data_IF_380917900967
#
_entry.id   IF_380917900967
#
_cell.length_a   1.000
_cell.length_b   1.000
_cell.length_c   1.000
_cell.angle_alpha   90.00
_cell.angle_beta   90.00
_cell.angle_gamma   90.00
#
_symmetry.space_group_name_H-M   'P 1'
#
loop_
_entity.id
_entity.type
_entity.pdbx_description
1 polymer ?
#
# COMPACT_ATOMS: atom_id res chain seq x y z
N UNK A 1 1.27 14.60 13.88
CA UNK A 1 -0.13 14.46 13.91
C UNK A 1 -0.08 12.58 13.65
N UNK A 2 -1.07 11.63 13.59
CA UNK A 2 -1.17 10.43 13.52
C UNK A 2 -2.51 10.37 12.45
N UNK A 3 -2.38 10.33 10.47
CA UNK A 3 -3.15 10.04 9.84
C UNK A 3 -3.52 8.51 9.47
N UNK A 4 -4.39 7.96 9.36
CA UNK A 4 -4.44 6.81 8.34
C UNK A 4 -4.92 7.41 6.94
N UNK A 5 -3.88 6.45 5.97
CA UNK A 5 -4.35 6.77 4.10
C UNK A 5 -4.44 5.56 3.45
N UNK A 6 -5.18 5.57 2.36
CA UNK A 6 -5.59 4.30 1.79
C UNK A 6 -5.48 5.23 0.26
N UNK A 7 -5.41 4.37 -0.42
CA UNK A 7 -4.97 4.66 -2.06
C UNK A 7 -6.50 5.71 -2.92
N UNK A 8 -5.90 6.43 -3.04
CA UNK A 8 -6.70 7.54 -3.99
C UNK A 8 -6.80 7.76 -5.71
N UNK A 9 -7.99 7.61 -6.11
CA UNK A 9 -7.40 8.25 -7.49
C UNK A 9 -7.86 9.91 -7.92
N UNK A 10 -8.37 10.54 -6.76
CA UNK A 10 -8.44 12.23 -6.79
C UNK A 10 -7.44 12.62 -6.55
N UNK A 11 -6.85 13.70 -7.07
CA UNK A 11 -5.47 14.29 -6.44
C UNK A 11 -5.69 15.89 -6.75
N UNK A 12 -5.47 16.32 -5.75
CA UNK A 12 -5.80 17.75 -5.54
C UNK A 12 -4.51 18.69 -6.05
N UNK A 13 -3.57 19.29 -6.83
CA UNK A 13 -2.94 19.52 -7.31
C UNK A 13 -2.76 20.88 -6.68
N UNK A 14 -3.93 21.75 -6.02
CA UNK A 14 -3.61 22.63 -5.38
C UNK A 14 -3.33 22.24 -3.82
N UNK A 15 -3.10 20.94 -3.16
CA UNK A 15 -2.87 20.89 -1.80
C UNK A 15 -1.73 20.96 -1.34
N UNK A 16 -1.48 21.57 0.06
CA UNK A 16 0.04 22.04 0.15
C UNK A 16 0.18 22.02 2.07
N UNK A 17 1.51 21.22 2.24
CA UNK A 17 2.12 20.99 3.49
C UNK A 17 0.87 19.69 3.99
N UNK A 18 0.50 19.43 5.36
CA UNK A 18 0.66 18.38 5.42
C UNK A 18 -0.46 17.39 4.38
N UNK A 19 -1.45 17.56 3.38
CA UNK A 19 -2.56 17.23 2.92
C UNK A 19 -1.44 16.86 1.51
N UNK A 20 -0.82 17.98 0.74
CA UNK A 20 0.26 17.37 -0.07
C UNK A 20 1.04 16.29 0.06
N UNK A 21 1.16 15.87 1.47
CA UNK A 21 2.06 14.86 1.64
C UNK A 21 1.02 13.48 1.95
N UNK A 22 0.20 13.59 2.55
CA UNK A 22 -1.05 12.47 2.55
C UNK A 22 -1.19 12.00 1.36
N UNK A 23 -1.43 13.20 0.38
CA UNK A 23 -1.88 13.03 -1.03
C UNK A 23 -0.46 12.56 -1.88
N UNK A 24 0.48 12.39 -1.48
CA UNK A 24 1.82 11.69 -2.02
C UNK A 24 1.62 10.50 -1.70
N UNK A 25 1.51 10.24 -0.19
CA UNK A 25 1.57 8.30 0.47
C UNK A 25 -0.23 8.35 0.03
N UNK A 26 -1.27 8.34 -0.87
CA UNK A 26 -2.58 7.91 -1.25
C UNK A 26 -1.81 7.52 -2.53
N UNK A 27 -1.29 8.00 -3.42
CA UNK A 27 -0.81 7.91 -4.85
C UNK A 27 0.35 6.96 -5.06
N UNK A 28 1.32 6.90 -4.22
CA UNK A 28 2.00 5.88 -3.58
C UNK A 28 1.39 4.16 -3.64
N UNK A 29 0.49 4.09 -2.69
CA UNK A 29 -0.62 3.12 -2.41
C UNK A 29 -1.39 2.72 -3.93
N UNK A 30 -1.80 3.92 -4.33
CA UNK A 30 -2.65 3.72 -5.87
C UNK A 30 -1.93 2.90 -6.92
N UNK A 31 -0.26 3.59 -6.87
CA UNK A 31 0.55 2.14 -7.70
C UNK A 31 1.02 1.15 -8.11
N UNK A 32 0.91 1.16 -5.99
CA UNK A 32 1.46 -0.31 -5.55
C UNK A 32 0.48 -1.86 -6.03
N UNK A 33 0.45 -2.16 -7.34
CA UNK A 33 0.47 -3.82 -7.46
C UNK A 33 0.95 -4.59 -6.83
N UNK A 34 0.19 -5.15 -5.68
CA UNK A 34 -0.31 -6.40 -4.87
C UNK A 34 -0.04 -7.40 -5.94
N UNK A 35 0.64 -8.55 -6.30
CA UNK A 35 0.40 -9.45 -6.92
C UNK A 35 -0.74 -10.15 -6.01
N UNK A 36 -1.82 -10.49 -6.96
CA UNK A 36 -2.24 -11.55 -6.09
C UNK A 36 -1.92 -12.97 -5.96
N UNK A 37 -2.10 -13.91 -5.08
CA UNK A 37 -1.19 -14.96 -4.86
C UNK A 37 -2.18 -16.24 -5.13
N UNK A 38 -3.98 -15.74 -5.40
CA UNK A 38 -5.17 -16.64 -5.06
C UNK A 38 -5.89 -15.92 -6.32
N UNK A 39 -5.94 -15.64 -7.44
CA UNK A 39 -6.74 -15.48 -8.70
C UNK A 39 -6.64 -16.93 -9.47
N UNK A 40 -7.88 -18.09 -8.85
CA UNK A 40 -8.37 -19.41 -8.97
C UNK A 40 -8.74 -19.47 -10.39
N UNK A 41 -8.78 -18.23 -11.09
CA UNK A 41 -9.69 -18.83 -12.53
C UNK A 41 -8.99 -18.16 -13.39
N UNK A 42 -7.44 -18.20 -12.78
CA UNK A 42 -6.02 -17.95 -14.24
C UNK A 42 -5.68 -19.34 -14.38
N UNK A 43 -6.03 -20.52 -13.72
CA UNK A 43 -5.73 -21.74 -14.50
C UNK A 43 -4.10 -22.21 -14.10
N UNK A 44 -4.04 -21.52 -12.93
CA UNK A 44 -2.48 -21.73 -12.67
C UNK A 44 -2.51 -22.66 -11.40
N UNK A 45 -0.86 -23.56 -11.87
CA UNK A 45 -0.60 -24.49 -10.75
C UNK A 45 -0.39 -24.19 -9.34
N UNK A 46 -1.38 -24.21 -8.59
CA UNK A 46 -1.25 -23.82 -6.51
C UNK A 46 -0.06 -24.19 -6.14
N UNK A 47 0.42 -25.22 -6.20
CA UNK A 47 2.16 -26.21 -6.43
C UNK A 47 2.97 -25.05 -6.02
N UNK A 48 3.23 -24.16 -7.02
CA UNK A 48 4.17 -23.04 -7.74
C UNK A 48 4.16 -21.76 -6.81
N UNK A 49 2.70 -21.42 -6.23
CA UNK A 49 2.04 -20.38 -5.45
C UNK A 49 2.94 -19.82 -4.14
N UNK A 50 3.63 -18.97 -4.08
CA UNK A 50 4.52 -18.68 -2.82
C UNK A 50 3.11 -18.30 -1.57
N UNK A 51 3.74 -18.84 -0.69
CA UNK A 51 2.41 -18.37 0.69
C UNK A 51 1.97 -17.16 0.86
N UNK A 52 0.67 -17.21 1.19
CA UNK A 52 0.19 -15.92 1.29
C UNK A 52 0.83 -14.90 2.05
N UNK A 53 1.29 -15.40 3.20
CA UNK A 53 2.00 -14.50 4.55
C UNK A 53 3.31 -14.05 4.04
N UNK A 54 4.26 -14.88 3.04
CA UNK A 54 5.28 -14.39 2.17
C UNK A 54 5.21 -13.11 1.32
N UNK A 55 4.13 -13.24 0.91
CA UNK A 55 4.42 -12.37 -0.25
C UNK A 55 3.58 -11.11 0.37
N UNK A 56 2.36 -11.04 1.22
CA UNK A 56 2.28 -9.91 2.48
C UNK A 56 3.77 -9.65 2.66
N UNK A 57 4.55 -10.19 3.30
CA UNK A 57 5.79 -9.45 4.12
C UNK A 57 6.72 -8.88 3.04
N UNK A 58 6.65 -9.58 1.63
CA UNK A 58 7.31 -8.95 0.47
C UNK A 58 7.05 -7.56 0.45
N UNK A 59 5.51 -7.39 0.24
CA UNK A 59 5.03 -6.04 -0.88
C UNK A 59 5.09 -5.46 1.00
N UNK A 60 4.91 -5.60 1.89
CA UNK A 60 4.97 -4.71 2.73
C UNK A 60 6.42 -4.10 2.71
N UNK A 61 7.65 -4.56 2.95
CA UNK A 61 9.31 -4.28 2.77
C UNK A 61 9.12 -3.31 1.18
N UNK A 62 8.35 -3.50 0.47
CA UNK A 62 8.46 -2.79 -0.70
C UNK A 62 8.01 -1.74 -0.94
N UNK A 63 6.82 -1.86 0.12
CA UNK A 63 5.97 -0.27 0.41
C UNK A 63 6.31 0.28 1.00
N UNK A 64 7.15 0.06 2.54
CA UNK A 64 8.29 0.55 3.30
C UNK A 64 9.33 1.31 2.20
N UNK A 65 10.05 0.51 1.59
CA UNK A 65 10.99 1.05 0.66
C UNK A 65 10.70 2.32 -0.06
N UNK A 66 9.39 2.02 -0.60
CA UNK A 66 8.77 3.16 -1.55
C UNK A 66 8.54 4.42 -1.32
N UNK A 67 7.86 4.15 0.27
CA UNK A 67 7.08 5.42 1.26
C UNK A 67 8.65 6.15 1.56
N UNK A 68 9.57 5.26 2.25
CA UNK A 68 10.88 6.26 2.53
C UNK A 68 11.31 6.83 1.25
N UNK A 69 11.71 6.39 0.63
CA UNK A 69 11.94 6.88 -0.84
C UNK A 69 11.75 7.79 -1.52
N UNK A 70 10.31 8.02 -1.29
CA UNK A 70 9.16 9.34 -2.29
C UNK A 70 9.12 10.37 -1.10
N UNK A 71 8.82 9.83 0.07
CA UNK A 71 7.85 10.10 1.00
C UNK A 71 8.41 10.19 1.87
N UNK A 72 10.07 10.62 2.20
CA UNK A 72 10.61 10.92 3.56
C UNK A 72 10.45 11.82 4.87
N UNK A 73 9.18 12.53 4.37
CA UNK A 73 8.45 13.43 5.52
C UNK A 73 7.30 12.79 6.37
N UNK A 74 6.89 11.19 5.69
CA UNK A 74 5.95 10.77 6.42
C UNK A 74 6.40 9.41 6.80
N UNK A 75 6.51 9.50 8.31
CA UNK A 75 7.10 7.98 9.13
C UNK A 75 5.79 7.16 9.45
N UNK A 76 6.12 6.50 8.69
CA UNK A 76 5.21 5.16 8.68
C UNK A 76 4.62 3.80 10.24
N UNK A 77 3.95 4.12 10.49
CA UNK A 77 3.68 3.51 11.88
C UNK A 77 3.49 1.65 11.63
N UNK A 78 2.69 1.82 11.22
CA UNK A 78 1.51 0.80 10.85
C UNK A 78 1.39 0.35 8.84
N UNK A 79 1.35 -0.68 9.00
CA UNK A 79 0.88 -1.24 7.77
C UNK A 79 -0.66 -2.59 7.88
N UNK A 80 -1.25 -2.13 7.46
CA UNK A 80 -2.28 -3.21 7.59
C UNK A 80 -2.84 -3.39 5.98
N UNK A 81 -3.57 -4.05 5.67
CA UNK A 81 -4.59 -4.63 4.00
C UNK A 81 -5.74 -5.20 4.39
N UNK A 82 -6.70 -3.98 3.39
CA UNK A 82 -7.98 -4.58 3.47
C UNK A 82 -8.15 -4.91 2.33
N UNK A 83 -9.20 -6.00 2.66
CA UNK A 83 -9.41 -6.87 1.01
C UNK A 83 -9.61 -8.19 1.35
N UNK A 84 -10.31 -8.72 0.42
CA UNK A 84 -10.56 -10.48 0.19
C UNK A 84 -9.24 -11.35 -0.40
N UNK A 85 -8.50 -11.77 0.14
CA UNK A 85 -7.56 -13.04 -0.41
C UNK A 85 -7.66 -14.12 -0.90
N UNK A 86 -9.13 -14.48 -1.01
CA UNK A 86 -10.12 -15.34 -1.55
C UNK A 86 -10.27 -15.09 -3.27
N UNK A 87 -10.77 -13.73 -3.07
CA UNK A 87 -10.98 -12.80 -4.93
C UNK A 87 -9.77 -12.17 -5.18
N UNK A 88 -8.54 -12.01 -4.60
CA UNK A 88 -7.30 -11.68 -4.74
C UNK A 88 -7.46 -10.65 -4.46
N UNK A 89 -7.95 -9.46 -3.89
CA UNK A 89 -8.06 -8.05 -3.61
C UNK A 89 -7.28 -7.92 -2.58
N UNK A 90 -6.43 -7.27 -2.61
CA UNK A 90 -6.03 -6.53 -0.81
C UNK A 90 -5.27 -5.21 -1.71
N UNK A 91 -5.66 -4.23 -0.89
CA UNK A 91 -5.26 -2.71 -0.49
C UNK A 91 -4.72 -2.39 0.39
N UNK A 92 -3.61 -1.70 0.65
CA UNK A 92 -2.65 -1.73 1.50
C UNK A 92 -3.72 -0.44 2.11
N UNK A 93 -3.32 -0.33 3.46
CA UNK A 93 -3.91 1.15 4.68
C UNK A 93 -2.62 0.80 5.09
N UNK A 94 -2.27 2.22 5.20
CA UNK A 94 -0.86 2.64 6.12
C UNK A 94 -1.04 3.94 6.75
N UNK A 95 -0.87 3.55 8.32
CA UNK A 95 -0.78 4.83 9.19
C UNK A 95 0.77 5.23 9.34
N UNK A 96 0.51 6.40 8.92
CA UNK A 96 1.89 7.68 8.63
C UNK A 96 1.56 9.19 10.03
N UNK A 97 2.65 8.99 10.46
CA UNK A 97 3.02 10.45 11.53
C UNK A 97 3.28 11.34 10.50
N UNK A 98 2.54 12.81 10.42
CA UNK A 98 3.45 13.42 9.85
C UNK A 98 4.15 14.62 10.82
N UNK A 99 5.34 14.94 10.60
CA UNK A 99 6.19 15.98 11.78
C UNK A 99 5.84 17.65 10.79
N UNK A 100 4.83 18.58 11.49
CA UNK A 100 4.99 19.71 11.00
C UNK A 100 6.20 20.31 10.81
#
# INVERSE_FOLDING_TARGET
MTHQVTATSNIDFNATGVDEILQNVAFILSTFVISCPFYRDLGLRLDTLPPFQLVKRRNTARLLESLQRFVPRAIVIDVDYVGDAYVGKLEPVVKVIVNE
#
